data_IF_968359651243
#
_entry.id   IF_968359651243
#
_cell.length_a   1.000
_cell.length_b   1.000
_cell.length_c   1.000
_cell.angle_alpha   90.00
_cell.angle_beta   90.00
_cell.angle_gamma   90.00
#
_symmetry.space_group_name_H-M   'P 1'
#
loop_
_entity.id
_entity.type
_entity.pdbx_description
1 polymer ?
#
# COMPACT_ATOMS: atom_id res chain seq x y z
N UNK A 1 -7.03 2.51 29.17
CA UNK A 1 -6.56 2.58 27.27
C UNK A 1 -5.37 1.70 27.28
N UNK A 2 -5.42 0.30 26.80
CA UNK A 2 -4.85 -0.54 26.63
C UNK A 2 -4.71 -0.90 25.28
N UNK A 3 -3.36 -1.90 25.29
CA UNK A 3 -3.06 -2.38 24.40
C UNK A 3 -3.53 -3.81 23.82
N UNK A 4 -4.60 -3.75 24.17
CA UNK A 4 -5.68 -5.17 24.16
C UNK A 4 -6.27 -5.35 23.17
N UNK A 5 -6.75 -3.95 22.64
CA UNK A 5 -7.86 -3.42 21.59
C UNK A 5 -7.10 -4.00 20.08
N UNK A 6 -5.91 -3.61 19.77
CA UNK A 6 -5.54 -4.39 18.63
C UNK A 6 -5.63 -5.93 18.32
N UNK A 7 -5.25 -6.61 19.37
CA UNK A 7 -5.54 -7.93 18.98
C UNK A 7 -6.75 -8.75 18.53
N UNK A 8 -7.70 -7.89 18.92
CA UNK A 8 -8.85 -8.35 18.36
C UNK A 8 -9.35 -7.96 16.58
N UNK A 9 -8.36 -7.36 16.61
CA UNK A 9 -8.84 -6.61 15.16
C UNK A 9 -8.43 -7.76 13.70
N UNK A 10 -7.89 -8.93 14.09
CA UNK A 10 -7.08 -9.83 13.24
C UNK A 10 -7.28 -10.75 13.61
N UNK A 11 -7.56 -11.97 13.41
CA UNK A 11 -7.40 -13.52 13.93
C UNK A 11 -6.23 -14.06 14.10
N UNK A 12 -5.41 -13.52 13.13
CA UNK A 12 -3.88 -13.93 13.21
C UNK A 12 -3.06 -13.18 12.37
N UNK A 13 -1.98 -13.01 12.46
CA UNK A 13 -0.68 -12.62 11.59
C UNK A 13 -0.82 -12.44 10.51
N UNK A 14 -1.16 -13.42 9.74
CA UNK A 14 -1.62 -13.70 8.49
C UNK A 14 -2.46 -12.96 7.58
N UNK A 15 -3.59 -12.90 8.14
CA UNK A 15 -4.90 -11.65 8.29
C UNK A 15 -4.30 -10.47 8.41
N UNK A 16 -4.19 -10.10 8.73
CA UNK A 16 -3.49 -8.63 9.19
C UNK A 16 -2.26 -8.40 7.91
N UNK A 17 -1.24 -8.90 7.51
CA UNK A 17 -0.74 -9.54 6.60
C UNK A 17 -1.79 -8.72 4.76
N UNK A 18 -2.50 -9.86 4.73
CA UNK A 18 -3.52 -10.10 4.01
C UNK A 18 -4.16 -9.09 3.71
N UNK A 19 -4.85 -8.09 4.91
CA UNK A 19 -5.37 -6.73 5.01
C UNK A 19 -4.87 -5.58 4.32
N UNK A 20 -3.22 -5.94 4.56
CA UNK A 20 -2.47 -4.87 4.97
C UNK A 20 -2.08 -4.77 3.01
N UNK A 21 -2.17 -6.04 2.71
CA UNK A 21 -1.55 -5.93 1.11
C UNK A 21 -2.70 -5.42 -0.02
N UNK A 22 -4.23 -6.10 0.79
CA UNK A 22 -5.01 -5.83 -0.48
C UNK A 22 -5.62 -4.26 -0.26
N UNK A 23 -5.60 -3.96 1.15
CA UNK A 23 -5.37 -2.26 1.68
C UNK A 23 -4.44 -1.36 0.78
N UNK A 24 -3.06 -1.71 0.92
CA UNK A 24 -2.01 -0.90 0.24
C UNK A 24 -2.14 -1.08 -1.72
N UNK A 25 -2.23 -2.18 -2.17
CA UNK A 25 -2.77 -2.30 -3.78
C UNK A 25 -3.97 -1.17 -3.99
N UNK A 26 -4.89 -0.60 -3.07
CA UNK A 26 -6.18 -0.49 -3.67
C UNK A 26 -7.16 -1.16 -3.83
N UNK A 27 -6.84 -2.53 -4.11
CA UNK A 27 -7.86 -3.76 -3.98
C UNK A 27 -8.86 -3.67 -3.09
N UNK A 28 -8.93 -3.63 -2.02
CA UNK A 28 -10.02 -2.99 -0.89
C UNK A 28 -11.36 -4.17 -1.19
N UNK A 29 -10.93 -6.18 -1.40
CA UNK A 29 -11.85 -6.72 -1.42
C UNK A 29 -13.32 -6.53 -0.05
N UNK A 30 -12.56 -6.34 0.89
CA UNK A 30 -13.93 -5.44 1.94
C UNK A 30 -14.26 -6.63 2.86
N UNK A 31 -13.62 -7.94 2.43
CA UNK A 31 -13.67 -9.56 3.63
C UNK A 31 -12.88 -9.58 5.12
N UNK A 32 -11.53 -8.58 5.17
CA UNK A 32 -11.17 -8.12 6.14
C UNK A 32 -11.20 -6.96 6.22
N UNK A 33 -11.44 -6.11 7.41
CA UNK A 33 -11.83 -4.88 7.52
C UNK A 33 -11.41 -4.29 8.38
N UNK A 34 -10.80 -2.98 9.03
CA UNK A 34 -10.73 -1.83 10.40
C UNK A 34 -12.31 -1.14 10.23
N UNK A 35 -12.79 -1.93 11.80
CA UNK A 35 -13.48 -0.80 12.19
C UNK A 35 -13.66 0.21 13.28
N UNK A 36 -14.48 0.74 13.51
CA UNK A 36 -14.37 1.93 14.21
C UNK A 36 -13.27 3.39 14.34
N UNK A 37 -12.78 3.52 14.77
CA UNK A 37 -11.55 4.27 15.24
C UNK A 37 -10.33 4.16 14.37
N UNK A 38 -10.21 3.09 13.98
CA UNK A 38 -9.25 2.54 12.89
C UNK A 38 -9.50 2.65 11.71
N UNK A 39 -10.94 2.89 10.82
CA UNK A 39 -10.58 3.00 9.83
C UNK A 39 -10.24 4.05 8.75
N UNK A 40 -9.51 4.86 9.85
CA UNK A 40 -8.89 6.10 9.40
C UNK A 40 -7.59 5.50 8.54
N UNK A 41 -6.88 4.05 9.02
CA UNK A 41 -5.43 3.70 8.58
C UNK A 41 -5.56 2.92 7.67
N UNK A 42 -6.85 2.60 7.01
CA UNK A 42 -7.23 1.71 6.02
C UNK A 42 -6.90 2.72 5.13
N UNK A 43 -7.33 4.15 5.08
CA UNK A 43 -7.10 4.76 4.26
C UNK A 43 -6.04 5.58 3.86
N UNK A 44 -5.40 5.72 5.12
CA UNK A 44 -4.10 6.31 4.96
C UNK A 44 -3.22 5.09 4.05
N UNK A 45 -3.05 3.85 4.54
CA UNK A 45 -2.28 2.53 4.21
C UNK A 45 -2.99 2.78 2.53
N UNK A 46 -4.08 3.00 2.04
CA UNK A 46 -4.37 2.93 0.96
C UNK A 46 -3.73 3.79 0.20
N UNK A 47 -3.44 5.22 0.55
CA UNK A 47 -2.62 6.53 -0.08
C UNK A 47 -0.95 6.40 -0.27
N UNK A 48 -0.42 5.62 0.66
CA UNK A 48 0.50 5.60 0.82
C UNK A 48 1.08 4.71 -0.44
N UNK A 49 0.35 3.10 -0.03
CA UNK A 49 0.59 2.62 -1.41
C UNK A 49 0.45 2.73 -2.90
N UNK A 50 -0.55 3.86 -2.88
CA UNK A 50 -1.11 4.72 -4.36
C UNK A 50 0.05 5.51 -4.54
N UNK A 51 1.00 5.94 -3.72
CA UNK A 51 2.23 6.68 -3.63
C UNK A 51 2.97 6.11 -3.91
N UNK A 52 3.62 5.26 -3.38
CA UNK A 52 4.07 4.25 -3.88
C UNK A 52 4.63 4.25 -5.14
N UNK A 53 3.54 3.15 -5.43
CA UNK A 53 3.54 2.32 -7.10
C UNK A 53 3.51 3.82 -7.86
N UNK A 54 2.66 4.72 -7.67
CA UNK A 54 3.06 6.20 -8.64
C UNK A 54 4.53 6.77 -8.87
N UNK A 55 5.11 7.11 -7.79
CA UNK A 55 6.43 7.05 -7.74
C UNK A 55 7.70 6.08 -8.20
N UNK A 56 7.16 4.91 -8.29
CA UNK A 56 7.49 3.76 -8.89
C UNK A 56 8.06 4.07 -9.97
N UNK A 57 6.54 4.23 -10.38
CA UNK A 57 6.24 4.16 -12.33
C UNK A 57 6.84 5.64 -12.58
N UNK A 58 6.77 6.78 -11.77
CA UNK A 58 7.30 7.81 -12.52
C UNK A 58 9.07 7.44 -12.27
N UNK A 59 10.07 6.57 -11.49
CA UNK A 59 11.23 6.40 -11.11
C UNK A 59 11.80 5.89 -12.58
N UNK A 60 10.92 4.29 -12.71
CA UNK A 60 10.78 4.04 -14.24
C UNK A 60 11.26 4.27 -15.24
N UNK A 61 9.61 5.24 -15.37
CA UNK A 61 9.80 6.24 -16.43
C UNK A 61 11.17 7.14 -17.00
N UNK A 62 11.40 7.85 -15.85
CA UNK A 62 12.52 8.84 -16.17
C UNK A 62 13.82 7.76 -16.23
N UNK A 63 13.92 6.43 -15.50
CA UNK A 63 15.37 5.72 -16.01
C UNK A 63 15.50 5.42 -17.35
N UNK A 64 13.95 5.09 -18.12
CA UNK A 64 13.85 4.53 -19.27
C UNK A 64 13.73 5.49 -20.23
N UNK A 65 13.53 6.24 -20.01
CA UNK A 65 13.96 7.92 -21.16
C UNK A 65 15.42 8.56 -20.98
N UNK A 66 16.00 8.41 -19.92
CA UNK A 66 17.57 8.22 -19.68
C UNK A 66 18.37 7.25 -20.41
N UNK A 67 17.91 6.37 -20.30
CA UNK A 67 18.75 5.08 -21.30
C UNK A 67 18.16 4.88 -22.63
N UNK A 68 17.06 5.70 -23.23
CA UNK A 68 16.97 6.08 -24.35
C UNK A 68 17.60 6.99 -25.11
N UNK A 69 17.66 8.17 -24.18
CA UNK A 69 18.67 9.40 -24.41
C UNK A 69 20.44 9.15 -24.80
N UNK A 70 20.55 8.63 -23.84
CA UNK A 70 21.84 7.95 -24.38
C UNK A 70 22.25 6.91 -25.39
N UNK A 71 21.44 6.03 -25.52
CA UNK A 71 21.53 5.12 -27.07
C UNK A 71 21.18 6.09 -28.10
N UNK A 72 20.85 7.16 -28.18
CA UNK A 72 20.22 7.84 -29.43
C UNK A 72 20.73 9.13 -29.69
N UNK A 73 22.38 9.51 -28.81
CA UNK A 73 23.19 10.68 -28.23
C UNK A 73 24.66 10.04 -29.39
N UNK A 74 25.12 8.82 -29.85
CA UNK A 74 25.55 8.38 -30.31
C UNK A 74 25.47 8.05 -31.54
#
# INVERSE_FOLDING_TARGET
MTITETSQLFSSFSEAWYFSLVTFTSLGYGDVTLTGHWRLLSGVEAINGIMLIGWSTAMMYSLIQQIYKSLNSN
#
